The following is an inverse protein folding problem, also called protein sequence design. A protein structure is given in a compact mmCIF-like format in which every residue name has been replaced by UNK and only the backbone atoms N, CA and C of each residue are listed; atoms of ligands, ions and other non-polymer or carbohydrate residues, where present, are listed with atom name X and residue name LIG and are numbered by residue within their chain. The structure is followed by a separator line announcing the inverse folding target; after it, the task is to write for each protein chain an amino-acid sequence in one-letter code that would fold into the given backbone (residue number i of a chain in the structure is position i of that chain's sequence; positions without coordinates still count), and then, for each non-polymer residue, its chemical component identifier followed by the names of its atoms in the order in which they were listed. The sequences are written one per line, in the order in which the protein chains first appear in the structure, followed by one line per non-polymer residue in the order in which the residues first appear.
data_IF_405975926010
#
_entry.id   IF_405975926010
#
_cell.length_a   1.000
_cell.length_b   1.000
_cell.length_c   1.000
_cell.angle_alpha   90.00
_cell.angle_beta   90.00
_cell.angle_gamma   90.00
#
_symmetry.space_group_name_H-M   'P 1'
#
loop_
_entity.id
_entity.type
_entity.pdbx_description
1 polymer ?
#
# COMPACT_ATOMS: atom_id res chain seq x y z
N UNK A 1 -11.34 -49.50 -51.60
CA UNK A 1 -11.61 -48.05 -50.42
C UNK A 1 -11.67 -46.46 -50.99
N UNK A 2 -12.39 -46.65 -51.05
CA UNK A 2 -13.57 -44.92 -51.65
C UNK A 2 -12.37 -43.93 -50.74
N UNK A 3 -11.27 -43.64 -50.73
CA UNK A 3 -11.08 -42.30 -50.23
C UNK A 3 -11.85 -40.95 -50.38
N UNK A 4 -12.25 -40.99 -49.65
CA UNK A 4 -13.20 -39.57 -49.42
C UNK A 4 -12.95 -38.70 -49.00
N UNK A 5 -12.59 -37.63 -50.34
CA UNK A 5 -12.06 -36.20 -50.02
C UNK A 5 -12.87 -35.24 -49.57
N UNK A 6 -12.47 -34.57 -49.05
CA UNK A 6 -12.98 -33.20 -48.21
C UNK A 6 -13.71 -32.47 -49.50
N UNK A 7 -14.56 -31.80 -48.92
CA UNK A 7 -15.47 -30.93 -49.64
C UNK A 7 -15.06 -29.47 -49.81
N UNK A 8 -15.11 -28.89 -50.68
CA UNK A 8 -14.60 -26.98 -50.47
C UNK A 8 -15.66 -26.51 -49.44
N UNK A 9 -16.63 -26.56 -49.27
CA UNK A 9 -17.28 -25.98 -48.06
C UNK A 9 -17.01 -26.24 -46.58
N UNK A 10 -16.39 -27.72 -47.17
CA UNK A 10 -15.93 -28.20 -45.31
C UNK A 10 -14.29 -27.38 -44.82
N UNK A 11 -13.77 -27.49 -45.95
CA UNK A 11 -12.31 -26.42 -45.68
C UNK A 11 -12.77 -25.35 -45.56
N UNK A 12 -13.84 -24.43 -46.16
CA UNK A 12 -13.62 -23.16 -46.02
C UNK A 12 -14.49 -22.85 -44.33
N UNK A 13 -15.29 -23.86 -43.79
CA UNK A 13 -15.58 -24.05 -42.03
C UNK A 13 -15.00 -24.27 -41.72
N UNK A 14 -13.73 -24.75 -42.13
CA UNK A 14 -12.61 -25.32 -40.87
C UNK A 14 -11.79 -24.33 -41.55
N UNK A 15 -11.46 -23.34 -41.84
CA UNK A 15 -10.64 -21.89 -42.25
C UNK A 15 -11.01 -20.53 -41.16
N UNK A 16 -12.49 -20.90 -41.67
CA UNK A 16 -13.09 -19.47 -40.41
C UNK A 16 -13.57 -20.05 -39.63
N UNK A 17 -13.34 -20.92 -38.93
CA UNK A 17 -13.36 -21.39 -37.52
C UNK A 17 -11.87 -21.32 -36.75
N UNK A 18 -11.25 -21.70 -37.17
CA UNK A 18 -9.74 -21.42 -37.03
C UNK A 18 -9.51 -20.40 -37.28
N UNK A 19 -9.65 -19.62 -38.04
CA UNK A 19 -9.07 -18.29 -37.92
C UNK A 19 -9.94 -17.26 -36.34
N UNK A 20 -11.32 -17.50 -36.37
CA UNK A 20 -11.85 -17.09 -35.41
C UNK A 20 -11.18 -17.54 -33.53
N UNK A 21 -11.20 -18.51 -33.80
CA UNK A 21 -10.24 -19.51 -32.50
C UNK A 21 -8.96 -18.84 -32.98
N UNK A 22 -7.55 -18.53 -33.58
CA UNK A 22 -6.57 -17.68 -33.38
C UNK A 22 -6.85 -16.39 -33.00
N UNK A 23 -7.70 -15.49 -33.60
CA UNK A 23 -7.66 -14.25 -33.47
C UNK A 23 -8.28 -14.15 -31.99
N UNK A 24 -9.27 -14.89 -31.45
CA UNK A 24 -9.44 -15.13 -29.86
C UNK A 24 -8.79 -15.46 -29.15
N UNK A 25 -7.57 -16.49 -29.10
CA UNK A 25 -6.65 -17.25 -28.58
C UNK A 25 -5.84 -15.56 -28.76
N UNK A 26 -5.19 -15.25 -29.68
CA UNK A 26 -4.21 -13.93 -29.74
C UNK A 26 -5.07 -12.91 -28.47
N UNK A 27 -5.83 -12.20 -28.82
CA UNK A 27 -6.38 -11.35 -28.15
C UNK A 27 -6.55 -11.68 -26.31
N UNK A 28 -6.92 -12.99 -25.92
CA UNK A 28 -6.22 -13.17 -24.37
C UNK A 28 -4.79 -13.20 -24.77
N UNK A 29 -4.00 -13.54 -25.36
CA UNK A 29 -2.53 -13.57 -24.91
C UNK A 29 -2.06 -12.46 -24.73
N UNK A 30 -2.82 -11.23 -25.63
CA UNK A 30 -2.00 -9.99 -25.79
C UNK A 30 -2.51 -9.11 -24.47
N UNK A 31 -4.01 -9.43 -24.11
CA UNK A 31 -4.29 -8.96 -22.62
C UNK A 31 -3.34 -9.26 -21.72
N UNK A 32 -2.88 -10.67 -21.55
CA UNK A 32 -1.91 -11.07 -20.39
C UNK A 32 -0.99 -10.26 -20.77
N UNK A 33 -0.06 -10.09 -21.80
CA UNK A 33 0.87 -9.16 -21.75
C UNK A 33 0.94 -7.83 -21.21
N UNK A 34 -0.40 -7.25 -21.92
CA UNK A 34 -0.94 -5.88 -21.03
C UNK A 34 -0.56 -5.76 -19.50
N UNK A 35 -1.42 -7.18 -18.73
CA UNK A 35 -1.69 -7.40 -17.47
C UNK A 35 -0.59 -7.27 -16.90
N UNK A 36 0.86 -8.09 -17.41
CA UNK A 36 2.11 -8.35 -16.62
C UNK A 36 3.05 -7.04 -17.00
N UNK A 37 2.78 -6.38 -18.20
CA UNK A 37 3.54 -5.12 -18.26
C UNK A 37 3.32 -4.09 -16.84
N UNK A 38 1.95 -4.11 -16.45
CA UNK A 38 0.85 -3.23 -15.65
C UNK A 38 1.51 -3.59 -14.38
N UNK A 39 1.54 -4.69 -14.27
CA UNK A 39 2.30 -5.36 -12.52
C UNK A 39 3.69 -5.00 -12.45
N UNK A 40 4.45 -5.18 -13.46
CA UNK A 40 6.04 -5.04 -13.41
C UNK A 40 6.10 -3.37 -13.50
N UNK A 41 5.48 -2.27 -14.19
CA UNK A 41 5.26 -1.11 -13.75
C UNK A 41 5.10 -0.44 -12.15
N UNK A 42 4.17 -1.41 -11.77
CA UNK A 42 3.73 -0.98 -10.49
C UNK A 42 4.90 -1.53 -9.16
N UNK A 43 5.84 -2.84 -9.41
CA UNK A 43 6.62 -3.21 -8.80
C UNK A 43 8.08 -2.32 -8.90
N UNK A 44 7.94 -1.61 -10.00
CA UNK A 44 9.02 -0.43 -10.28
C UNK A 44 8.75 0.72 -9.20
N UNK A 45 7.37 1.11 -9.41
CA UNK A 45 6.78 2.23 -8.99
C UNK A 45 7.20 2.00 -7.38
N UNK A 46 6.81 1.00 -6.94
CA UNK A 46 6.44 0.81 -5.63
C UNK A 46 8.23 0.64 -4.98
N UNK A 47 9.00 0.03 -5.33
CA UNK A 47 10.35 -0.22 -5.26
C UNK A 47 10.99 0.83 -5.09
N UNK A 48 11.08 2.02 -6.51
CA UNK A 48 11.45 3.75 -6.31
C UNK A 48 11.21 4.61 -5.22
N UNK A 49 9.47 4.49 -4.73
CA UNK A 49 8.73 4.68 -3.64
C UNK A 49 9.56 4.51 -2.38
N UNK A 50 9.23 3.55 -1.99
CA UNK A 50 9.79 2.78 -0.58
C UNK A 50 11.23 3.27 -0.73
N UNK A 51 12.25 3.35 -1.61
CA UNK A 51 13.72 3.85 -1.38
C UNK A 51 13.21 5.60 -0.84
N UNK A 52 12.67 6.32 -1.29
CA UNK A 52 12.58 7.59 -1.37
C UNK A 52 11.87 8.05 0.08
N UNK A 53 10.87 7.01 0.57
CA UNK A 53 9.91 6.91 2.04
C UNK A 53 11.52 6.76 3.05
N UNK A 54 11.52 5.54 3.24
CA UNK A 54 12.69 5.18 3.71
C UNK A 54 13.35 6.14 4.21
N UNK A 55 14.13 6.76 3.45
CA UNK A 55 15.11 7.48 3.17
C UNK A 55 14.46 8.69 4.23
N UNK A 56 13.19 9.11 4.04
CA UNK A 56 12.79 10.24 4.88
C UNK A 56 12.37 9.91 6.26
N UNK A 57 12.04 8.79 6.15
CA UNK A 57 11.24 8.16 7.56
C UNK A 57 12.55 8.27 8.11
N UNK A 58 13.57 8.22 8.10
CA UNK A 58 14.97 7.94 8.98
C UNK A 58 15.40 9.04 9.19
N UNK A 59 15.49 10.23 8.44
CA UNK A 59 15.45 11.27 8.42
C UNK A 59 14.85 12.27 9.25
N UNK A 60 13.47 11.92 9.15
CA UNK A 60 12.48 12.32 10.03
C UNK A 60 12.83 12.02 11.52
N UNK A 61 12.69 10.62 11.37
CA UNK A 61 12.93 9.74 13.18
C UNK A 61 14.16 10.66 14.03
N UNK A 62 15.34 10.73 13.25
CA UNK A 62 16.42 11.33 13.82
C UNK A 62 16.88 12.70 13.50
N UNK A 63 15.88 13.85 13.27
CA UNK A 63 15.16 15.27 13.70
C UNK A 63 14.52 16.12 14.98
N UNK A 64 14.87 16.80 14.70
CA UNK A 64 13.97 17.71 16.15
C UNK A 64 13.16 18.75 15.25
N UNK A 65 12.68 19.31 16.60
CA UNK A 65 12.06 21.03 15.79
C UNK A 65 11.02 20.91 14.81
N UNK A 66 9.94 19.57 15.12
CA UNK A 66 9.14 19.95 13.60
C UNK A 66 8.24 21.06 13.30
N UNK A 67 7.61 21.08 12.41
CA UNK A 67 7.23 22.27 12.16
C UNK A 67 6.26 22.25 10.73
N UNK A 68 4.90 22.12 11.15
CA UNK A 68 3.97 22.01 9.92
C UNK A 68 3.38 22.99 8.97
N UNK A 69 3.09 23.16 7.90
CA UNK A 69 2.89 24.13 6.93
C UNK A 69 3.12 25.21 6.85
N UNK A 70 4.76 25.36 7.23
CA UNK A 70 5.86 26.12 6.86
C UNK A 70 7.19 25.83 6.89
N UNK A 71 7.65 26.79 6.41
CA UNK A 71 9.25 26.50 5.98
C UNK A 71 10.46 26.72 7.31
N UNK A 72 9.69 27.79 7.89
CA UNK A 72 10.19 29.08 8.90
C UNK A 72 10.86 27.75 10.39
N UNK A 73 11.69 28.46 10.79
CA UNK A 73 11.62 27.52 12.02
C UNK A 73 10.98 28.35 12.75
N UNK A 74 10.28 27.16 13.86
CA UNK A 74 9.03 27.14 14.81
C UNK A 74 9.38 27.82 15.80
N UNK A 75 8.76 29.32 16.39
CA UNK A 75 8.69 29.35 18.08
C UNK A 75 8.44 28.58 18.82
N UNK A 76 9.45 28.34 19.50
CA UNK A 76 9.24 27.04 20.29
C UNK A 76 8.64 26.97 21.97
N UNK A 77 7.68 28.40 21.90
CA UNK A 77 6.95 28.40 23.36
C UNK A 77 5.98 29.06 22.47
N UNK A 78 5.78 28.90 21.41
CA UNK A 78 4.06 29.28 20.94
C UNK A 78 3.52 27.60 19.94
N UNK A 79 4.99 27.62 19.33
CA UNK A 79 4.06 26.86 18.17
C UNK A 79 4.31 25.10 18.63
N UNK A 80 3.14 24.40 18.71
CA UNK A 80 3.50 23.02 18.71
C UNK A 80 3.92 22.58 17.36
N UNK A 81 4.99 21.19 17.71
CA UNK A 81 5.22 21.07 16.13
C UNK A 81 4.66 19.84 15.92
N UNK A 82 3.31 20.17 16.38
CA UNK A 82 2.01 18.53 16.09
C UNK A 82 1.37 19.10 14.88
N UNK A 83 1.28 18.12 14.04
CA UNK A 83 0.47 18.44 12.65
C UNK A 83 -0.61 17.78 12.99
N UNK A 84 -1.16 17.80 13.87
CA UNK A 84 -2.50 16.84 13.74
C UNK A 84 -3.84 17.50 12.90
N UNK A 85 -4.35 16.53 12.48
CA UNK A 85 -5.80 16.90 11.26
C UNK A 85 -6.47 17.66 12.42
N UNK A 86 -7.00 18.98 12.36
CA UNK A 86 -8.33 19.58 12.61
C UNK A 86 -8.44 21.07 12.53
N UNK A 87 -7.21 22.03 12.44
CA UNK A 87 -7.45 22.79 12.13
C UNK A 87 -6.85 23.77 11.07
N UNK A 88 -6.13 23.39 10.05
CA UNK A 88 -5.24 23.74 9.04
C UNK A 88 -5.26 23.15 7.54
N UNK A 89 -6.16 22.65 7.35
CA UNK A 89 -6.48 21.58 6.43
C UNK A 89 -5.19 20.19 5.87
N UNK A 90 -4.97 19.90 4.64
CA UNK A 90 -3.81 19.06 4.13
C UNK A 90 -2.49 19.75 4.61
N UNK A 91 -1.76 19.27 4.99
CA UNK A 91 -0.14 19.44 5.27
C UNK A 91 0.61 18.99 4.07
N UNK A 92 0.88 20.05 3.39
CA UNK A 92 1.59 19.94 2.17
C UNK A 92 3.02 20.37 2.50
N UNK A 93 3.39 20.77 3.68
CA UNK A 93 4.45 21.35 3.62
C UNK A 93 5.20 20.90 5.17
N UNK A 94 6.00 20.44 5.47
CA UNK A 94 6.46 20.06 6.93
C UNK A 94 8.44 19.75 6.77
N UNK A 95 8.57 20.70 7.88
CA UNK A 95 9.98 21.12 8.28
C UNK A 95 10.30 20.99 9.63
N UNK A 96 12.05 20.57 9.70
CA UNK A 96 12.60 19.99 10.49
C UNK A 96 13.90 20.38 10.90
N UNK A 97 14.86 20.20 12.03
CA UNK A 97 16.03 20.36 12.26
C UNK A 97 16.42 18.82 11.87
N UNK A 98 17.43 18.43 11.15
CA UNK A 98 17.84 16.90 10.89
C UNK A 98 19.07 17.04 12.34
N UNK A 99 19.49 15.52 12.21
CA UNK A 99 20.24 15.61 13.10
C UNK A 99 21.87 16.45 13.44
N UNK A 100 22.16 16.57 14.13
CA UNK A 100 23.39 17.74 14.60
C UNK A 100 23.29 19.02 13.64
N UNK A 101 22.20 19.42 12.93
CA UNK A 101 22.07 20.89 12.63
C UNK A 101 21.43 21.34 13.92
N UNK A 102 21.53 23.23 13.79
CA UNK A 102 20.79 23.87 14.60
C UNK A 102 19.62 24.54 14.46
N UNK A 103 18.62 23.85 15.24
CA UNK A 103 17.49 23.96 15.02
C UNK A 103 16.50 25.77 14.98
N UNK A 104 17.44 26.71 14.93
CA UNK A 104 17.06 27.79 15.16
C UNK A 104 17.66 28.53 13.51
N UNK A 105 18.56 27.43 13.00
CA UNK A 105 19.41 28.35 12.12
C UNK A 105 18.44 27.84 10.87
N UNK A 106 17.53 28.81 9.97
CA UNK A 106 16.56 28.44 8.64
C UNK A 106 17.64 27.62 7.89
N UNK A 107 18.92 27.80 7.76
CA UNK A 107 19.25 27.45 6.25
C UNK A 107 19.76 25.88 6.58
N UNK A 108 19.73 25.17 7.63
CA UNK A 108 20.26 24.09 8.26
C UNK A 108 19.26 22.79 8.01
N UNK A 109 17.89 23.72 8.04
CA UNK A 109 16.40 23.00 8.29
C UNK A 109 16.35 22.14 7.00
N UNK A 110 15.55 21.16 7.08
CA UNK A 110 15.21 20.26 5.84
C UNK A 110 13.61 20.29 5.85
N UNK A 111 13.26 20.53 4.81
CA UNK A 111 11.85 20.95 4.19
C UNK A 111 11.06 20.17 3.03
N UNK A 112 10.70 18.90 3.64
CA UNK A 112 9.55 18.33 2.43
C UNK A 112 8.47 18.74 1.97
N UNK A 113 7.96 19.09 0.62
CA UNK A 113 6.92 19.59 0.36
C UNK A 113 6.16 18.50 -0.81
N UNK A 114 4.70 18.69 -0.77
CA UNK A 114 4.02 17.61 -2.05
C UNK A 114 3.73 18.89 -2.68
N UNK A 115 4.30 18.18 -3.95
CA UNK A 115 3.87 19.39 -5.41
C UNK A 115 2.73 18.49 -6.14
N UNK A 116 1.70 18.98 -6.06
CA UNK A 116 0.30 18.53 -6.58
C UNK A 116 0.93 18.56 -8.05
N UNK A 117 0.46 17.56 -8.94
CA UNK A 117 0.76 17.80 -10.58
C UNK A 117 -0.26 18.88 -11.21
N UNK A 118 0.61 19.25 -12.10
CA UNK A 118 -0.55 20.42 -12.83
C UNK A 118 -0.05 20.20 -13.93
N UNK A 119 -0.81 20.32 -15.18
CA UNK A 119 -0.98 20.60 -16.42
C UNK A 119 -0.45 18.74 -17.05
N UNK A 120 0.71 18.82 -17.28
CA UNK A 120 1.66 17.16 -17.89
C UNK A 120 2.76 17.01 -16.68
N UNK A 121 2.30 17.74 -15.88
CA UNK A 121 3.63 17.13 -14.63
C UNK A 121 2.88 16.04 -13.56
N UNK A 122 2.76 14.85 -13.29
CA UNK A 122 2.58 14.66 -11.98
C UNK A 122 2.81 15.03 -10.43
N UNK A 123 2.16 14.25 -9.97
CA UNK A 123 2.11 14.99 -8.34
C UNK A 123 3.62 14.24 -7.68
N UNK A 124 4.50 15.16 -7.22
CA UNK A 124 5.58 14.72 -6.71
C UNK A 124 6.07 15.03 -5.49
N UNK A 125 7.06 14.56 -4.55
CA UNK A 125 7.88 14.86 -3.48
C UNK A 125 8.83 15.64 -3.80
N UNK A 126 9.10 16.69 -3.17
CA UNK A 126 10.28 17.46 -3.23
C UNK A 126 11.55 17.81 -1.66
N UNK A 127 12.06 17.93 -1.68
CA UNK A 127 12.75 17.37 -0.98
C UNK A 127 14.34 18.89 -1.02
N UNK A 128 14.01 20.24 0.12
CA UNK A 128 15.30 20.76 0.22
C UNK A 128 16.35 20.34 1.47
N UNK A 129 17.61 21.32 1.31
CA UNK A 129 18.27 21.27 2.59
C UNK A 129 18.58 21.99 3.00
N UNK A 130 17.68 23.20 2.75
CA UNK A 130 17.87 25.01 2.95
C UNK A 130 17.10 25.54 3.30
N UNK A 131 16.15 24.74 4.26
CA UNK A 131 15.24 25.63 4.68
C UNK A 131 14.11 26.40 3.55
N UNK A 132 14.03 25.32 2.56
CA UNK A 132 13.19 25.67 1.83
C UNK A 132 13.63 26.20 0.33
N UNK A 133 15.15 26.37 0.49
CA UNK A 133 15.37 26.79 -1.06
C UNK A 133 16.32 25.57 -1.88
N UNK A 134 16.16 25.55 -3.22
CA UNK A 134 16.59 24.25 -3.87
C UNK A 134 15.88 23.29 -3.71
N UNK A 135 14.23 23.18 -4.03
CA UNK A 135 13.88 22.01 -3.58
C UNK A 135 14.41 20.90 -4.87
N UNK A 136 14.79 19.72 -4.31
CA UNK A 136 15.21 18.44 -5.82
C UNK A 136 13.67 17.30 -5.17
N UNK A 137 13.50 17.10 -6.64
CA UNK A 137 12.36 16.26 -6.64
C UNK A 137 12.62 14.64 -5.94
N UNK A 138 12.35 13.77 -5.05
CA UNK A 138 12.90 12.60 -4.45
C UNK A 138 11.91 11.58 -5.03
N UNK A 139 11.03 11.73 -5.74
CA UNK A 139 10.24 10.35 -5.96
C UNK A 139 10.46 10.64 -8.01
N UNK A 140 11.00 9.47 -8.31
CA UNK A 140 10.52 9.26 -9.65
C UNK A 140 9.63 9.94 -10.92
N UNK A 141 10.45 10.70 -11.97
CA UNK A 141 9.54 11.42 -12.83
C UNK A 141 7.90 10.04 -13.34
N UNK A 142 8.32 8.76 -13.41
CA UNK A 142 7.23 7.53 -13.33
C UNK A 142 6.42 8.20 -12.62
N UNK A 143 5.89 8.15 -11.33
CA UNK A 143 5.13 8.24 -10.23
C UNK A 143 5.07 9.62 -10.17
N UNK A 144 3.22 9.31 -10.33
CA UNK A 144 2.31 10.12 -10.28
C UNK A 144 1.33 10.42 -8.58
N UNK A 145 1.90 10.86 -8.06
CA UNK A 145 1.12 11.36 -6.75
C UNK A 145 0.31 12.00 -6.59
N UNK A 146 -1.25 11.76 -6.22
CA UNK A 146 -2.20 11.95 -6.30
C UNK A 146 -2.43 12.65 -4.93
N UNK A 147 -2.38 12.76 -3.82
CA UNK A 147 -2.36 13.25 -2.42
C UNK A 147 -0.93 12.85 -1.62
N UNK A 148 -0.47 13.82 -0.79
CA UNK A 148 -0.01 13.24 0.58
C UNK A 148 -0.50 14.20 1.46
N UNK A 149 -0.06 13.29 2.64
CA UNK A 149 -0.32 13.80 4.46
C UNK A 149 0.44 14.18 4.50
N UNK A 150 1.44 14.97 5.63
CA UNK A 150 2.44 14.79 6.71
C UNK A 150 1.32 14.71 7.97
N UNK A 151 1.74 13.77 8.60
CA UNK A 151 1.23 13.93 10.20
C UNK A 151 2.49 13.69 10.75
N UNK A 152 2.67 14.41 12.06
CA UNK A 152 2.88 14.47 13.26
C UNK A 152 2.26 14.37 14.57
N UNK A 153 3.12 13.83 15.52
CA UNK A 153 2.01 13.77 16.64
C UNK A 153 3.16 13.31 17.97
N UNK A 154 3.11 14.13 19.11
CA UNK A 154 4.03 14.05 20.71
C UNK A 154 5.17 14.74 20.37
N UNK A 155 4.63 16.10 19.72
CA UNK A 155 6.01 16.66 19.66
C UNK A 155 6.09 17.82 20.82
N UNK A 156 4.76 18.01 21.86
CA UNK A 156 4.52 18.77 22.71
C UNK A 156 5.27 18.73 24.16
N UNK A 157 6.05 19.90 24.36
CA UNK A 157 7.11 19.79 25.41
C UNK A 157 6.63 20.46 26.63
N UNK A 158 6.53 19.58 27.73
CA UNK A 158 5.52 19.84 28.75
C UNK A 158 6.30 21.24 29.79
N UNK A 159 5.63 21.89 30.26
CA UNK A 159 6.42 23.25 30.77
C UNK A 159 6.58 23.20 31.90
N UNK A 160 7.30 21.76 32.69
CA UNK A 160 7.35 21.43 33.75
C UNK A 160 8.63 19.85 33.75
N UNK A 161 9.90 20.04 33.96
CA UNK A 161 10.37 19.01 34.95
C UNK A 161 10.41 17.54 33.78
N UNK A 162 9.92 17.45 33.09
CA UNK A 162 10.82 16.22 31.96
C UNK A 162 10.79 16.45 30.75
N UNK A 163 12.41 16.46 30.43
CA UNK A 163 12.76 16.64 29.16
C UNK A 163 12.46 15.42 28.56
N UNK A 164 11.06 15.27 27.77
CA UNK A 164 10.99 13.93 27.28
C UNK A 164 11.44 14.65 25.72
N UNK A 165 12.90 14.15 24.88
CA UNK A 165 13.09 14.21 23.75
C UNK A 165 11.56 13.87 23.17
N UNK A 166 11.32 14.74 21.66
CA UNK A 166 9.92 14.59 21.17
C UNK A 166 10.64 12.97 20.31
N UNK A 167 9.15 12.06 20.62
CA UNK A 167 9.45 10.51 19.69
C UNK A 167 8.28 11.01 18.33
N UNK A 168 8.91 11.57 17.76
CA UNK A 168 8.21 12.11 16.40
C UNK A 168 8.10 10.69 15.92
N UNK A 169 6.43 10.74 15.75
CA UNK A 169 5.71 9.74 14.86
C UNK A 169 5.35 10.46 13.74
N UNK A 170 5.80 10.38 12.62
CA UNK A 170 5.61 10.43 11.49
C UNK A 170 4.94 9.14 10.66
N UNK A 171 3.15 9.90 10.59
CA UNK A 171 2.70 9.00 9.62
C UNK A 171 2.18 9.34 8.21
N UNK A 172 2.18 8.73 7.32
CA UNK A 172 1.92 9.35 5.55
C UNK A 172 0.43 8.91 5.26
N UNK A 173 -0.09 9.36 4.71
CA UNK A 173 -1.07 8.52 3.86
C UNK A 173 -0.40 9.13 2.47
N UNK A 174 -0.23 8.29 1.28
CA UNK A 174 -0.80 8.59 -0.24
C UNK A 174 -1.66 7.94 -0.48
N UNK A 175 -2.33 8.59 -1.22
CA UNK A 175 -3.59 7.84 -2.45
C UNK A 175 -2.09 8.20 -3.85
N UNK A 176 -2.15 6.91 -4.53
CA UNK A 176 -1.12 7.02 -5.32
C UNK A 176 -2.62 5.75 -6.30
N UNK A 177 -2.98 6.50 -7.55
CA UNK A 177 -3.47 6.18 -8.88
C UNK A 177 -2.95 6.13 -10.18
N UNK A 178 -2.31 5.14 -10.87
CA UNK A 178 -1.55 5.01 -11.72
C UNK A 178 -2.55 5.56 -13.11
N UNK A 179 -2.26 6.92 -13.27
CA UNK A 179 -2.28 7.57 -14.52
C UNK A 179 -2.06 7.08 -15.20
N UNK A 180 -2.65 5.73 -16.29
CA UNK A 180 -2.58 5.95 -17.49
C UNK A 180 -3.17 6.77 -18.83
N UNK A 181 -2.75 8.04 -18.92
CA UNK A 181 -3.27 8.78 -19.99
C UNK A 181 -2.53 8.51 -21.29
N UNK A 182 -3.69 7.42 -21.81
CA UNK A 182 -3.35 7.40 -23.46
C UNK A 182 -4.50 7.84 -24.10
N UNK A 183 -4.47 9.50 -23.94
CA UNK A 183 -4.95 10.49 -24.75
C UNK A 183 -5.03 10.10 -26.02
N UNK A 184 -5.70 8.81 -26.64
CA UNK A 184 -5.12 8.49 -28.17
C UNK A 184 -7.11 9.69 -28.60
N UNK A 185 -6.20 10.86 -29.36
CA UNK A 185 -6.72 11.04 -30.65
C UNK A 185 -7.36 10.65 -31.82
N UNK A 186 -8.84 10.37 -31.86
CA UNK A 186 -9.27 9.41 -32.76
C UNK A 186 -9.25 10.88 -33.96
N UNK A 187 -8.45 10.61 -35.35
CA UNK A 187 -9.09 11.10 -36.16
C UNK A 187 -10.61 10.73 -36.76
N UNK A 188 -11.15 11.63 -36.85
CA UNK A 188 -12.46 11.77 -37.78
C UNK A 188 -12.20 11.63 -38.97
N UNK A 189 -12.42 10.51 -39.40
CA UNK A 189 -12.34 10.18 -40.99
C UNK A 189 -13.33 10.99 -41.38
N UNK A 190 -13.27 11.92 -42.23
CA UNK A 190 -14.69 12.71 -42.92
C UNK A 190 -14.13 12.04 -44.22
N UNK A 191 -15.83 11.67 -44.76
CA UNK A 191 -15.64 10.81 -46.33
C UNK A 191 -16.15 12.24 -47.46
N UNK A 192 -14.78 12.15 -47.75
CA UNK A 192 -15.14 12.72 -49.42
C UNK A 192 -15.98 12.18 -50.34
N UNK A 193 -16.90 12.96 -50.71
CA UNK A 193 -18.02 11.98 -51.94
C UNK A 193 -16.99 11.97 -52.74
N UNK A 194 -17.17 11.56 -53.73
CA UNK A 194 -16.86 11.41 -55.08
C UNK A 194 -17.94 11.86 -55.87
N UNK A 195 -17.74 11.98 -57.20
CA UNK A 195 -18.89 11.98 -58.20
C UNK A 195 -19.55 11.23 -58.90
N UNK A 196 -20.11 10.22 -59.60
CA UNK A 196 -21.18 9.67 -59.82
C UNK A 196 -20.66 9.85 -61.98
N UNK A 197 -19.98 9.02 -62.37
CA UNK A 197 -20.53 8.87 -63.93
C UNK A 197 -20.67 7.57 -64.13
N UNK A 198 -21.50 7.42 -65.44
CA UNK A 198 -22.54 6.34 -65.64
C UNK A 198 -21.83 5.53 -66.74
N UNK A 199 -22.06 4.25 -66.43
CA UNK A 199 -21.87 3.54 -67.65
C UNK A 199 -22.42 2.08 -67.48
N UNK A 200 -23.75 1.93 -68.23
CA UNK A 200 -23.33 0.66 -68.94
C UNK A 200 -24.04 -0.55 -68.62
N UNK A 201 -25.46 -0.98 -68.97
CA UNK A 201 -25.96 -2.91 -68.93
C UNK A 201 -25.12 -3.46 -69.59
N UNK A 202 -24.89 -4.61 -68.61
CA UNK A 202 -24.57 -6.07 -69.76
C UNK A 202 -24.37 -7.42 -68.44
N UNK A 203 -25.99 -7.70 -68.77
CA UNK A 203 -26.01 -9.47 -68.58
C UNK A 203 -26.17 -9.84 -67.16
N UNK A 204 -27.04 -9.51 -66.46
CA UNK A 204 -27.70 -10.72 -64.93
C UNK A 204 -27.59 -11.77 -65.44
N UNK A 205 -26.42 -12.52 -65.34
CA UNK A 205 -26.49 -14.30 -65.15
C UNK A 205 -27.12 -14.62 -63.88
N UNK A 206 -28.49 -15.08 -64.00
CA UNK A 206 -29.05 -15.73 -62.80
C UNK A 206 -27.86 -16.70 -62.79
N UNK A 207 -27.22 -16.36 -61.27
CA UNK A 207 -26.88 -17.19 -60.14
C UNK A 207 -28.21 -17.83 -59.40
N UNK A 208 -28.46 -18.95 -59.88
CA UNK A 208 -29.19 -20.00 -58.51
C UNK A 208 -28.54 -19.96 -57.68
N UNK A 209 -29.10 -19.08 -56.53
CA UNK A 209 -28.71 -19.51 -55.27
C UNK A 209 -29.75 -20.65 -54.74
N UNK A 210 -29.10 -21.74 -54.39
CA UNK A 210 -28.97 -23.01 -54.09
C UNK A 210 -30.00 -22.66 -52.62
N UNK A 211 -31.12 -22.38 -52.25
CA UNK A 211 -31.29 -22.57 -50.53
C UNK A 211 -31.10 -23.95 -50.26
N UNK A 212 -30.22 -23.96 -49.81
CA UNK A 212 -29.77 -25.24 -48.90
C UNK A 212 -30.20 -24.61 -47.56
N UNK A 213 -30.86 -25.50 -46.77
CA UNK A 213 -31.05 -25.55 -45.21
C UNK A 213 -29.64 -25.63 -44.78
N UNK A 214 -29.57 -25.23 -43.01
CA UNK A 214 -28.50 -25.71 -42.65
C UNK A 214 -28.37 -27.16 -42.02
N UNK A 215 -28.00 -28.00 -41.85
CA UNK A 215 -27.91 -29.35 -41.04
C UNK A 215 -27.91 -29.13 -40.03
N UNK A 216 -28.72 -29.96 -39.38
CA UNK A 216 -28.80 -29.54 -37.68
C UNK A 216 -27.14 -30.32 -36.81
N UNK A 217 -26.68 -30.84 -37.73
CA UNK A 217 -25.34 -31.35 -37.58
C UNK A 217 -24.52 -29.97 -37.83
N UNK A 218 -24.56 -29.19 -38.93
CA UNK A 218 -23.47 -28.32 -38.55
C UNK A 218 -23.70 -27.11 -37.82
N UNK A 219 -24.76 -26.99 -37.55
CA UNK A 219 -25.35 -25.80 -36.16
C UNK A 219 -24.90 -26.17 -34.93
N UNK A 220 -25.08 -27.68 -34.80
CA UNK A 220 -24.51 -28.30 -33.62
C UNK A 220 -23.06 -28.22 -33.33
N UNK A 221 -22.12 -28.38 -34.29
CA UNK A 221 -20.98 -28.32 -34.64
C UNK A 221 -20.42 -26.84 -34.48
N UNK A 222 -20.90 -25.91 -35.15
CA UNK A 222 -20.73 -24.69 -35.08
C UNK A 222 -20.62 -24.08 -33.50
N UNK A 223 -21.97 -24.43 -32.93
CA UNK A 223 -21.72 -23.89 -31.73
C UNK A 223 -21.26 -25.02 -30.55
N UNK A 224 -21.01 -25.99 -30.78
CA UNK A 224 -19.83 -26.27 -30.34
C UNK A 224 -18.38 -26.24 -30.20
N UNK A 225 -18.55 -25.52 -31.14
CA UNK A 225 -16.51 -25.11 -31.44
C UNK A 225 -16.89 -23.31 -30.80
N UNK A 226 -17.74 -22.55 -31.16
CA UNK A 226 -18.23 -21.39 -30.62
C UNK A 226 -18.05 -21.28 -29.14
N UNK A 227 -18.85 -21.87 -28.35
CA UNK A 227 -18.27 -22.15 -27.22
C UNK A 227 -17.33 -22.29 -26.12
N UNK A 228 -16.53 -23.47 -27.20
CA UNK A 228 -15.26 -24.26 -26.79
C UNK A 228 -14.38 -22.54 -26.77
N UNK A 229 -14.66 -21.77 -28.19
CA UNK A 229 -13.90 -20.42 -28.55
C UNK A 229 -13.80 -19.40 -27.38
N UNK A 230 -15.01 -19.12 -26.42
CA UNK A 230 -15.39 -18.31 -25.63
C UNK A 230 -14.98 -18.78 -24.46
N UNK A 231 -15.12 -20.11 -24.11
CA UNK A 231 -14.65 -20.21 -22.44
C UNK A 231 -13.40 -20.12 -22.29
N UNK A 232 -12.39 -20.33 -23.41
CA UNK A 232 -10.98 -20.23 -22.82
C UNK A 232 -10.40 -18.86 -22.60
N UNK A 233 -10.91 -17.89 -23.72
CA UNK A 233 -10.49 -16.28 -23.13
C UNK A 233 -10.99 -15.71 -22.23
N UNK A 234 -12.23 -16.10 -22.07
CA UNK A 234 -13.26 -16.00 -21.26
C UNK A 234 -12.52 -16.23 -19.15
N UNK A 235 -12.07 -17.79 -18.93
CA UNK A 235 -11.05 -18.05 -18.26
C UNK A 235 -9.86 -17.49 -18.44
N UNK A 236 -9.49 -17.00 -19.37
CA UNK A 236 -7.95 -16.26 -18.78
C UNK A 236 -8.24 -14.52 -18.38
N UNK A 237 -9.30 -14.16 -19.01
CA UNK A 237 -9.20 -12.61 -18.33
C UNK A 237 -9.77 -13.15 -17.03
N UNK A 238 -10.78 -13.91 -16.33
CA UNK A 238 -10.97 -13.41 -14.99
C UNK A 238 -9.77 -14.16 -14.27
N UNK A 239 -8.87 -14.70 -14.40
CA UNK A 239 -8.11 -14.79 -13.90
C UNK A 239 -6.68 -13.91 -13.94
N UNK A 240 -6.79 -13.14 -14.98
CA UNK A 240 -6.19 -11.92 -15.13
C UNK A 240 -6.70 -10.95 -13.94
N UNK A 241 -7.88 -10.55 -14.20
CA UNK A 241 -8.47 -9.76 -12.91
C UNK A 241 -8.12 -9.93 -11.82
N UNK A 242 -8.37 -11.47 -11.25
CA UNK A 242 -8.45 -11.77 -9.72
C UNK A 242 -6.53 -11.66 -9.57
N UNK A 243 -5.82 -11.89 -10.55
CA UNK A 243 -4.40 -11.41 -9.74
C UNK A 243 -3.91 -10.15 -10.05
N UNK A 244 -4.41 -9.19 -10.75
CA UNK A 244 -4.44 -7.79 -10.75
C UNK A 244 -4.99 -7.52 -8.88
N UNK A 245 -6.14 -7.87 -8.26
CA UNK A 245 -6.45 -7.54 -7.58
C UNK A 245 -5.81 -7.99 -6.33
N UNK A 246 -5.51 -9.51 -6.64
CA UNK A 246 -3.88 -10.01 -5.39
C UNK A 246 -2.75 -9.41 -5.56
N UNK A 247 -2.24 -8.84 -6.41
CA UNK A 247 -1.36 -8.14 -6.17
C UNK A 247 -1.28 -6.54 -5.23
N UNK A 248 -2.51 -6.26 -5.86
CA UNK A 248 -3.22 -5.09 -5.10
C UNK A 248 -3.09 -5.09 -3.70
N UNK A 249 -3.99 -5.94 -3.18
CA UNK A 249 -4.04 -6.41 -2.35
C UNK A 249 -2.47 -6.64 -1.13
N UNK A 250 -1.93 -7.24 -1.68
CA UNK A 250 -0.36 -7.82 -1.37
C UNK A 250 0.23 -6.32 -0.81
N UNK A 251 0.34 -5.34 -1.44
CA UNK A 251 0.69 -4.28 -1.46
C UNK A 251 -0.03 -3.46 -0.18
N UNK A 252 -1.34 -3.52 -0.03
CA UNK A 252 -1.88 -2.87 1.61
C UNK A 252 -1.18 -3.56 2.67
N UNK A 253 -1.73 -4.82 2.57
CA UNK A 253 -1.49 -5.86 3.53
C UNK A 253 0.12 -5.71 3.93
N UNK A 254 1.29 -5.48 3.14
CA UNK A 254 2.34 -5.58 3.60
C UNK A 254 2.73 -4.24 4.22
N UNK A 255 2.29 -2.77 3.60
CA UNK A 255 2.35 -1.62 4.79
C UNK A 255 1.77 -1.59 5.61
N UNK A 256 0.66 -2.46 6.14
CA UNK A 256 -0.42 -2.37 7.46
C UNK A 256 0.54 -3.11 8.34
N UNK A 257 1.08 -4.23 7.86
CA UNK A 257 1.95 -4.80 8.27
C UNK A 257 3.44 -4.04 9.11
N UNK A 258 4.10 -3.33 8.23
CA UNK A 258 4.89 -2.83 8.43
C UNK A 258 4.76 -1.66 9.48
N UNK A 259 3.38 -0.73 9.20
CA UNK A 259 2.83 -0.32 10.46
C UNK A 259 3.11 -0.73 11.35
N UNK A 260 2.66 -1.71 11.99
CA UNK A 260 2.58 -2.63 12.77
C UNK A 260 3.76 -2.87 14.13
N UNK A 261 4.70 -3.26 12.86
CA UNK A 261 6.18 -3.57 13.59
C UNK A 261 6.88 -2.20 13.97
N UNK A 262 6.08 -0.82 13.12
CA UNK A 262 7.00 0.37 13.76
C UNK A 262 6.46 1.17 15.05
N UNK A 263 4.94 0.48 14.58
CA UNK A 263 3.90 1.26 15.95
C UNK A 263 4.88 0.28 17.54
N UNK A 264 5.08 -1.16 17.15
CA UNK A 264 5.81 -1.47 18.41
C UNK A 264 6.86 -1.43 18.58
N UNK A 265 7.93 -0.86 17.72
CA UNK A 265 9.17 -0.56 18.05
C UNK A 265 9.21 1.13 18.67
N UNK A 266 8.12 1.69 18.54
CA UNK A 266 8.05 3.35 18.85
C UNK A 266 7.45 2.76 19.78
N UNK A 267 6.73 2.28 20.70
CA UNK A 267 6.08 1.60 21.91
C UNK A 267 7.25 1.30 22.71
N UNK A 268 8.56 0.44 22.62
CA UNK A 268 9.52 0.15 23.01
C UNK A 268 10.38 1.59 23.24
N UNK A 269 10.80 1.92 22.49
CA UNK A 269 11.38 3.30 21.96
C UNK A 269 10.65 4.69 22.74
N UNK A 270 9.10 4.78 23.04
CA UNK A 270 8.98 5.70 24.45
C UNK A 270 9.47 5.55 25.64
N UNK A 271 9.37 3.56 26.17
CA UNK A 271 9.45 3.18 27.47
C UNK A 271 11.28 3.46 27.36
N UNK A 272 11.59 3.69 26.21
CA UNK A 272 13.27 3.76 26.66
C UNK A 272 13.55 5.54 27.12
N UNK A 273 12.95 6.17 26.35
CA UNK A 273 12.84 7.25 26.99
C UNK A 273 12.34 7.80 28.23
N UNK A 274 11.59 7.61 29.00
CA UNK A 274 11.20 7.67 29.74
C UNK A 274 11.81 6.73 31.50
N UNK A 275 12.50 5.83 31.02
CA UNK A 275 13.63 5.33 31.90
C UNK A 275 14.93 5.93 31.45
N UNK A 276 15.20 6.81 30.43
CA UNK A 276 16.25 7.99 30.52
C UNK A 276 16.06 9.10 31.22
N UNK A 277 15.27 9.38 31.14
CA UNK A 277 14.25 10.53 32.41
C UNK A 277 14.14 10.37 33.22
N UNK A 278 14.67 9.57 33.74
CA UNK A 278 14.07 8.93 35.26
C UNK A 278 12.55 9.27 35.99
N UNK A 279 11.70 9.37 35.23
CA UNK A 279 10.29 9.91 34.63
C UNK A 279 9.55 8.89 35.86
N UNK A 280 8.83 9.10 36.97
CA UNK A 280 8.51 8.20 37.82
C UNK A 280 7.47 7.76 36.85
N UNK A 281 7.07 6.96 36.14
CA UNK A 281 5.70 5.94 35.39
C UNK A 281 6.81 4.79 35.95
N UNK A 282 5.46 4.23 36.07
CA UNK A 282 5.45 2.59 36.33
C UNK A 282 4.72 1.97 35.08
N UNK A 283 5.02 0.92 34.79
CA UNK A 283 4.65 -0.13 34.01
C UNK A 283 3.04 -0.18 34.22
N UNK A 284 2.20 -0.88 33.04
CA UNK A 284 0.72 -1.46 33.52
C UNK A 284 0.40 -2.00 34.76
N UNK A 285 1.56 -2.81 34.75
CA UNK A 285 1.62 -4.04 35.68
C UNK A 285 1.67 -2.99 37.05
N UNK A 286 2.09 -2.52 37.33
CA UNK A 286 2.75 -1.93 38.37
C UNK A 286 3.91 -2.04 38.77
N UNK A 287 4.98 -2.47 38.19
CA UNK A 287 6.31 -3.11 37.98
C UNK A 287 7.14 -1.40 37.95
N UNK A 288 8.22 -1.96 38.11
CA UNK A 288 9.64 -0.83 37.69
C UNK A 288 8.86 -0.30 36.23
N UNK A 289 9.09 0.87 35.67
CA UNK A 289 9.49 1.08 34.09
C UNK A 289 10.51 0.06 33.55
N UNK A 290 9.96 -1.02 32.77
CA UNK A 290 10.80 -1.73 31.80
C UNK A 290 11.04 -1.30 30.07
N UNK A 291 11.50 -1.76 29.24
CA UNK A 291 11.92 -1.60 28.12
C UNK A 291 10.54 -2.62 27.11
N UNK A 292 10.13 -3.10 27.40
CA UNK A 292 9.06 -4.11 27.17
C UNK A 292 7.34 -3.52 27.72
N UNK A 293 7.39 -2.57 28.23
CA UNK A 293 6.19 -2.37 28.88
C UNK A 293 5.15 -2.14 28.36
N UNK A 294 4.00 -2.31 28.13
CA UNK A 294 2.76 -2.03 27.31
C UNK A 294 2.39 -2.92 26.14
N UNK A 295 3.81 -4.37 26.13
CA UNK A 295 3.99 -5.27 25.11
C UNK A 295 3.24 -6.12 25.88
N UNK A 296 1.70 -6.98 25.36
CA UNK A 296 1.25 -8.33 25.78
C UNK A 296 2.03 -9.25 25.14
N UNK A 297 2.77 -10.11 25.86
CA UNK A 297 3.95 -10.97 25.49
C UNK A 297 2.55 -12.72 25.60
N UNK A 298 2.67 -13.52 24.82
CA UNK A 298 2.30 -14.89 24.31
C UNK A 298 0.45 -14.70 24.62
N UNK A 299 0.36 -13.15 24.18
CA UNK A 299 -1.10 -12.84 23.45
C UNK A 299 -0.93 -11.87 22.62
N UNK A 300 -2.00 -12.43 21.91
CA UNK A 300 -2.65 -11.84 20.40
C UNK A 300 -3.21 -10.12 20.81
N UNK A 301 -2.54 -9.39 20.25
CA UNK A 301 -3.13 -7.51 20.70
C UNK A 301 -3.22 -6.79 19.55
N UNK A 302 -3.75 -5.83 19.60
CA UNK A 302 -4.10 -4.80 18.43
C UNK A 302 -3.12 -3.92 18.79
N UNK A 303 -2.63 -2.93 18.31
CA UNK A 303 -1.97 -1.64 17.65
C UNK A 303 -2.61 -0.82 17.55
N UNK A 304 -2.63 0.74 17.69
CA UNK A 304 -3.56 1.76 17.22
C UNK A 304 -2.01 2.64 17.24
N UNK A 305 -1.75 2.47 15.72
CA UNK A 305 -0.04 3.90 15.81
C UNK A 305 -0.63 4.96 15.65
N UNK A 306 -2.23 5.66 15.69
CA UNK A 306 -2.18 6.92 15.44
C UNK A 306 -2.03 7.65 16.60
N UNK A 307 -1.60 7.15 18.15
CA UNK A 307 -2.06 7.80 19.19
C UNK A 307 -0.64 8.01 19.57
N UNK A 308 -0.27 8.70 20.70
CA UNK A 308 1.11 8.69 21.04
C UNK A 308 1.04 8.88 22.28
N UNK A 309 1.78 7.17 23.38
CA UNK A 309 2.33 6.82 23.00
C UNK A 309 1.13 5.91 21.99
N UNK A 310 1.86 4.82 21.37
CA UNK A 310 0.50 3.74 20.53
C UNK A 310 -0.28 3.13 21.75
N UNK A 311 -1.19 3.08 21.39
CA UNK A 311 -2.48 2.53 21.88
C UNK A 311 -2.40 0.91 21.91
N UNK A 312 -2.17 -0.26 22.42
CA UNK A 312 -2.38 -1.26 22.46
C UNK A 312 -4.26 -1.82 23.16
N UNK A 313 -4.49 -2.69 21.94
CA UNK A 313 -5.41 -3.03 22.42
C UNK A 313 -5.79 -4.77 22.83
N UNK A 314 -6.46 -4.72 23.64
CA UNK A 314 -6.66 -6.76 23.46
C UNK A 314 -7.39 -7.11 22.61
N UNK A 315 -7.17 -7.83 22.42
CA UNK A 315 -8.25 -8.87 21.11
C UNK A 315 -9.33 -9.51 21.85
N UNK A 316 -10.14 -9.11 22.11
CA UNK A 316 -11.06 -9.56 23.11
C UNK A 316 -11.91 -11.10 23.23
N UNK A 317 -11.60 -11.47 24.31
CA UNK A 317 -11.63 -13.05 24.78
C UNK A 317 -12.81 -13.66 24.49
N UNK A 318 -12.06 -15.55 24.69
CA UNK A 318 -13.02 -16.50 24.86
C UNK A 318 -14.16 -17.16 23.16
N UNK A 319 -14.11 -16.88 22.43
CA UNK A 319 -14.30 -17.52 21.21
C UNK A 319 -13.51 -17.02 20.04
N UNK A 320 -12.27 -17.73 20.07
CA UNK A 320 -11.01 -18.06 19.41
C UNK A 320 -10.30 -16.61 19.17
N UNK A 321 -9.06 -16.27 18.77
CA UNK A 321 -7.98 -15.00 18.72
C UNK A 321 -8.01 -14.27 17.55
N UNK A 322 -8.98 -13.94 17.70
CA UNK A 322 -9.55 -12.96 16.76
C UNK A 322 -9.69 -11.31 16.81
N UNK A 323 -8.52 -10.50 16.73
CA UNK A 323 -8.75 -9.20 16.91
C UNK A 323 -9.75 -8.66 15.26
N UNK A 324 -10.45 -7.33 15.86
CA UNK A 324 -11.60 -7.09 15.01
C UNK A 324 -10.55 -6.36 13.20
N UNK A 325 -11.85 -6.58 12.64
CA UNK A 325 -11.22 -5.83 11.26
C UNK A 325 -11.00 -4.21 11.39
N UNK A 326 -9.88 -3.57 10.86
CA UNK A 326 -9.10 -2.21 10.64
C UNK A 326 -10.00 -1.66 10.32
N UNK A 327 -10.33 -0.42 11.28
CA UNK A 327 -11.45 0.84 10.37
C UNK A 327 -10.85 2.25 9.77
N UNK A 328 -11.19 2.85 8.77
CA UNK A 328 -10.82 3.41 8.14
C UNK A 328 -11.54 4.97 8.54
N UNK A 329 -11.04 6.07 8.13
CA UNK A 329 -11.94 7.30 7.63
C UNK A 329 -11.65 8.04 6.53
N UNK A 330 -11.12 6.88 5.52
CA UNK A 330 -11.06 7.18 4.51
C UNK A 330 -9.15 7.78 3.98
N UNK A 331 -8.40 8.05 5.29
CA UNK A 331 -7.09 8.55 4.77
C UNK A 331 -6.06 7.39 5.64
N UNK A 332 -6.70 6.73 6.87
CA UNK A 332 -5.69 6.43 7.76
C UNK A 332 -6.32 5.08 8.25
N UNK A 333 -5.70 4.02 8.72
CA UNK A 333 -5.93 2.68 9.82
C UNK A 333 -6.17 2.77 11.03
N UNK A 334 -6.96 2.14 11.43
CA UNK A 334 -6.82 1.95 12.74
C UNK A 334 -8.00 1.42 13.37
N UNK A 335 -8.15 1.31 14.93
CA UNK A 335 -9.09 0.39 15.92
C UNK A 335 -10.13 1.62 16.16
N UNK A 336 -10.55 2.89 15.94
CA UNK A 336 -10.92 4.24 16.14
C UNK A 336 -12.58 3.37 16.75
N UNK A 337 -13.05 3.65 17.79
CA UNK A 337 -14.45 3.23 17.57
C UNK A 337 -15.52 4.35 17.00
N UNK A 338 -15.04 5.67 16.99
CA UNK A 338 -15.72 6.66 16.20
C UNK A 338 -16.04 6.54 14.90
N UNK A 339 -15.25 5.41 14.35
CA UNK A 339 -14.95 5.21 12.88
C UNK A 339 -16.15 3.88 12.63
N UNK A 340 -17.03 4.26 11.31
CA UNK A 340 -18.08 3.51 11.10
C UNK A 340 -17.48 2.57 9.95
N UNK A 341 -16.78 2.83 9.15
CA UNK A 341 -16.49 2.25 7.96
C UNK A 341 -15.28 1.28 8.12
N UNK A 342 -15.73 0.27 8.28
CA UNK A 342 -14.98 -1.19 8.50
C UNK A 342 -14.29 -1.58 6.67
N UNK A 343 -13.34 -1.92 7.56
CA UNK A 343 -11.84 -2.52 5.94
C UNK A 343 -12.46 -4.38 5.52
N UNK A 344 -11.72 -4.34 5.17
CA UNK A 344 -11.81 -5.94 4.55
C UNK A 344 -10.38 -6.29 5.15
N UNK A 345 -9.65 -5.60 5.82
CA UNK A 345 -8.31 -5.96 6.18
C UNK A 345 -8.32 -6.44 7.96
N UNK A 346 -7.65 -7.45 8.01
CA UNK A 346 -7.60 -7.68 9.63
C UNK A 346 -6.10 -7.84 10.18
N UNK A 347 -5.52 -7.32 11.04
CA UNK A 347 -3.93 -6.47 11.54
C UNK A 347 -4.32 -7.69 13.12
N UNK A 348 -3.31 -8.58 13.21
CA UNK A 348 -2.86 -9.13 14.62
C UNK A 348 -1.68 -8.80 14.56
N UNK A 349 -1.20 -9.03 16.06
CA UNK A 349 0.44 -8.76 16.36
C UNK A 349 0.18 -9.94 17.40
N UNK A 350 1.24 -10.51 17.55
CA UNK A 350 1.76 -11.73 18.96
C UNK A 350 3.48 -11.18 18.85
N UNK A 351 3.82 -11.09 20.24
CA UNK A 351 4.84 -11.10 20.72
C UNK A 351 5.60 -12.77 21.73
N UNK A 352 6.36 -12.73 21.30
CA UNK A 352 6.57 -14.25 22.04
C UNK A 352 7.95 -14.00 22.39
N UNK A 353 8.42 -14.85 23.83
CA UNK A 353 9.44 -14.77 24.02
C UNK A 353 10.69 -15.65 23.28
N UNK A 354 11.79 -15.20 22.84
CA UNK A 354 13.09 -16.32 21.91
C UNK A 354 13.20 -17.04 23.04
N UNK A 355 12.98 -18.46 23.89
CA UNK A 355 13.63 -19.40 24.48
C UNK A 355 15.45 -19.15 23.99
N UNK A 356 15.98 -19.42 24.63
CA UNK A 356 17.08 -20.35 24.84
C UNK A 356 18.71 -19.01 24.65
N UNK A 357 18.29 -17.60 24.51
CA UNK A 357 19.11 -17.01 24.43
C UNK A 357 19.18 -15.69 25.84
N UNK A 358 20.31 -15.74 26.58
CA UNK A 358 20.52 -14.79 27.52
C UNK A 358 19.44 -14.79 28.66
N UNK A 359 18.93 -15.32 29.80
CA UNK A 359 17.59 -14.63 30.38
C UNK A 359 18.56 -14.35 31.56
N UNK A 360 18.18 -13.00 32.47
CA UNK A 360 18.81 -12.58 33.83
C UNK A 360 17.61 -13.09 34.91
N UNK A 361 17.95 -13.68 35.93
CA UNK A 361 16.72 -13.99 36.64
C UNK A 361 16.67 -12.84 37.93
N UNK A 362 15.71 -11.95 37.73
CA UNK A 362 15.69 -11.11 38.73
C UNK A 362 15.87 -11.62 39.86
N UNK A 363 15.57 -10.46 41.10
CA UNK A 363 15.72 -10.93 42.62
C UNK A 363 14.49 -11.67 43.14
N UNK A 364 14.19 -12.16 42.41
CA UNK A 364 12.63 -13.06 42.66
C UNK A 364 12.71 -14.26 42.21
N UNK A 365 13.69 -14.97 41.15
CA UNK A 365 14.37 -16.20 40.40
C UNK A 365 12.85 -15.94 39.10
N UNK A 366 12.31 -14.77 38.70
CA UNK A 366 12.00 -15.04 37.32
C UNK A 366 12.55 -14.71 36.51
N UNK A 367 12.62 -15.31 35.01
CA UNK A 367 13.52 -15.27 33.92
C UNK A 367 12.97 -13.91 32.88
N UNK A 368 13.93 -13.08 33.17
CA UNK A 368 13.83 -12.03 32.01
C UNK A 368 14.45 -12.23 30.74
N UNK A 369 13.64 -12.10 29.89
CA UNK A 369 14.31 -12.28 28.57
C UNK A 369 14.47 -11.27 27.93
N UNK A 370 16.07 -11.64 27.56
CA UNK A 370 16.05 -10.15 26.71
C UNK A 370 15.97 -9.86 25.05
N UNK A 371 15.32 -10.62 24.33
CA UNK A 371 14.30 -10.87 23.22
C UNK A 371 13.38 -11.22 23.31
N UNK A 372 12.18 -10.41 22.49
CA UNK A 372 11.63 -10.37 21.84
C UNK A 372 10.83 -10.57 20.70
N UNK A 373 10.39 -11.98 20.11
CA UNK A 373 10.04 -11.88 18.76
C UNK A 373 8.51 -11.55 18.25
N UNK A 374 8.39 -10.37 17.63
CA UNK A 374 7.26 -9.72 16.99
C UNK A 374 6.72 -10.16 16.10
N UNK A 375 5.60 -10.88 15.87
CA UNK A 375 5.19 -10.98 14.54
C UNK A 375 3.55 -10.54 14.62
N UNK A 376 3.40 -9.70 13.30
CA UNK A 376 2.24 -8.98 12.36
C UNK A 376 1.98 -10.01 11.49
N UNK A 377 0.71 -10.29 11.37
CA UNK A 377 -0.17 -11.08 10.37
C UNK A 377 -1.04 -9.75 10.10
N UNK A 378 -1.12 -9.82 8.92
CA UNK A 378 -2.39 -9.51 8.22
C UNK A 378 -2.82 -10.03 7.18
N UNK A 379 -4.47 -10.61 7.49
CA UNK A 379 -5.21 -11.13 6.72
C UNK A 379 -6.49 -10.32 6.03
N UNK A 380 -6.86 -10.72 4.75
CA UNK A 380 -7.88 -10.01 4.52
C UNK A 380 -9.28 -11.15 4.43
N UNK A 381 -10.45 -10.40 5.25
CA UNK A 381 -11.89 -11.80 5.53
C UNK A 381 -12.95 -10.93 4.26
N UNK A 382 -12.60 -11.59 3.35
CA UNK A 382 -13.72 -11.46 1.98
C UNK A 382 -14.22 -13.43 2.12
N UNK A 383 -15.40 -13.06 1.84
CA UNK A 383 -16.14 -14.62 1.10
C UNK A 383 -16.07 -14.95 -0.27
N UNK A 384 -15.56 -14.33 -0.95
CA UNK A 384 -15.54 -14.12 -2.58
C UNK A 384 -13.92 -14.98 -2.83
N UNK A 385 -12.98 -14.54 -2.17
CA UNK A 385 -11.92 -14.84 -2.50
C UNK A 385 -10.70 -14.54 -1.50
N UNK A 386 -9.91 -15.71 -0.87
CA UNK A 386 -8.73 -15.72 -0.13
C UNK A 386 -7.61 -15.24 -0.44
N UNK A 387 -7.22 -13.73 0.10
CA UNK A 387 -5.70 -13.67 -0.32
C UNK A 387 -4.68 -14.21 0.61
N UNK A 388 -3.67 -14.68 0.41
CA UNK A 388 -2.97 -15.24 1.14
C UNK A 388 -2.41 -14.37 2.13
N UNK A 389 -2.21 -14.38 3.60
CA UNK A 389 -1.89 -13.45 4.55
C UNK A 389 -0.23 -13.20 4.36
N UNK A 390 0.19 -11.86 4.51
CA UNK A 390 0.96 -11.25 5.10
C UNK A 390 2.04 -11.67 6.33
N UNK A 391 2.62 -12.23 6.73
CA UNK A 391 3.59 -12.26 7.82
C UNK A 391 4.60 -11.75 7.99
N UNK A 392 4.78 -10.63 8.85
CA UNK A 392 6.40 -9.93 9.18
C UNK A 392 6.64 -10.04 10.57
N UNK A 393 7.73 -10.63 10.63
CA UNK A 393 8.32 -11.16 11.87
C UNK A 393 9.78 -10.13 12.19
N UNK A 394 9.76 -9.94 13.11
CA UNK A 394 10.81 -8.83 13.78
C UNK A 394 11.14 -9.35 15.58
N UNK A 395 12.55 -9.42 15.63
CA UNK A 395 12.58 -9.78 17.19
C UNK A 395 13.50 -7.98 17.77
N UNK A 396 12.63 -7.75 19.02
CA UNK A 396 13.44 -6.64 19.62
C UNK A 396 14.01 -6.98 20.82
N UNK A 397 14.96 -6.62 20.90
CA UNK A 397 16.14 -6.54 21.67
C UNK A 397 15.71 -5.48 23.09
N UNK A 398 16.43 -5.91 23.82
CA UNK A 398 16.40 -5.84 25.34
C UNK A 398 18.02 -5.04 25.33
N UNK A 399 18.48 -4.26 24.73
CA UNK A 399 20.23 -3.62 24.52
C UNK A 399 20.56 -2.79 25.74
N UNK A 400 20.11 -2.28 26.81
CA UNK A 400 19.59 -1.00 27.27
C UNK A 400 19.68 -1.43 29.18
N UNK A 401 20.22 -1.96 30.22
CA UNK A 401 19.97 -2.04 31.40
C UNK A 401 19.22 -0.98 32.02
N UNK A 402 17.73 -1.68 32.40
CA UNK A 402 16.82 -0.89 32.66
C UNK A 402 16.30 -1.05 33.67
N UNK A 403 17.24 -1.84 34.87
CA UNK A 403 17.41 -1.95 36.05
C UNK A 403 16.21 -3.27 36.81
N UNK A 404 15.61 -3.55 35.58
CA UNK A 404 14.88 -5.17 36.04
C UNK A 404 16.11 -6.30 36.18
N UNK A 405 16.98 -6.00 35.99
CA UNK A 405 17.75 -7.59 35.89
C UNK A 405 18.69 -7.33 36.63
N UNK A 406 18.93 -7.06 38.01
CA UNK A 406 19.86 -7.15 39.17
C UNK A 406 19.04 -7.64 40.28
#
# INVERSE_FOLDING_TARGET
MNERGFTLVELMVAMTLFAVVMLVAVGALLSMVDANRKARALENVMNNLNIAIDGMVRSVRMGNSYHCNSVSVPNMETDDGDCLNGSQGAVEIFSFAPFGANPLEQTERWVYTFVPGSGNAGGRIERSRSGGSNPVAITAPEVDIEDVTFYVDGTERTNGGALIPPSPKSSWSSRGRLAAAMTGRRRLFTSRRLPSSASSTSDMERLRTSEHGMTLVETLVAVSILSIAIVAPMTLTMRSLSAAYYARDQVIMSNLAQEGIEAVRALRDANILTIATNSEADCSDGGPMQLLCGIPIDQVFTIDARKNPPEVGSCGGVEEGECGRLMTDGNLYGHDSTWTTKTPYKRTIRAEVVAGINSTEDENGEQIYDEIRVQVVVTRDDSTYTAPEVVIVENLYRWVNDGSGN
#
